data_IF_985447453288
#
_entry.id   IF_985447453288
#
_cell.length_a   1.000
_cell.length_b   1.000
_cell.length_c   1.000
_cell.angle_alpha   90.00
_cell.angle_beta   90.00
_cell.angle_gamma   90.00
#
_symmetry.space_group_name_H-M   'P 1'
#
loop_
_entity.id
_entity.type
_entity.pdbx_description
1 polymer ?
#
# COMPACT_ATOMS: atom_id res chain seq x y z
N UNK A 1 -1.67 -49.78 20.31
CA UNK A 1 -3.27 -48.53 20.78
C UNK A 1 -2.06 -47.58 19.87
N UNK A 2 -2.52 -47.36 18.33
CA UNK A 2 -2.42 -45.98 17.92
C UNK A 2 -3.30 -44.82 18.63
N UNK A 3 -2.27 -43.92 18.95
CA UNK A 3 -3.20 -42.65 19.47
C UNK A 3 -3.56 -41.97 18.00
N UNK A 4 -4.16 -40.61 18.15
CA UNK A 4 -4.89 -40.13 17.02
C UNK A 4 -3.75 -39.23 16.61
N UNK A 5 -3.41 -38.90 15.26
CA UNK A 5 -2.57 -38.29 14.77
C UNK A 5 -2.85 -36.63 14.72
N UNK A 6 -2.29 -36.16 15.71
CA UNK A 6 -2.48 -34.54 15.97
C UNK A 6 -2.66 -33.88 14.84
N UNK A 7 -3.59 -32.81 14.15
CA UNK A 7 -4.08 -31.77 13.80
C UNK A 7 -2.87 -31.46 12.83
N UNK A 8 -1.76 -30.93 13.58
CA UNK A 8 -0.43 -30.69 13.45
C UNK A 8 0.69 -31.35 12.43
N UNK A 9 0.14 -32.27 12.20
CA UNK A 9 0.90 -33.22 10.60
C UNK A 9 0.71 -32.82 9.72
N UNK A 10 -1.00 -32.58 9.10
CA UNK A 10 -1.39 -31.75 7.73
C UNK A 10 -0.63 -30.33 7.28
N UNK A 11 0.10 -29.20 8.60
CA UNK A 11 0.63 -28.49 8.07
C UNK A 11 2.10 -28.61 7.89
N UNK A 12 2.27 -29.44 7.36
CA UNK A 12 4.04 -29.47 6.91
C UNK A 12 4.11 -31.07 5.66
N UNK A 13 2.96 -30.64 4.75
CA UNK A 13 3.34 -31.28 3.59
C UNK A 13 4.71 -30.62 2.79
N UNK A 14 5.97 -31.12 3.24
CA UNK A 14 7.30 -31.38 2.54
C UNK A 14 7.42 -31.56 1.10
N UNK A 15 6.31 -31.81 0.53
CA UNK A 15 6.24 -32.07 -0.88
C UNK A 15 5.30 -31.81 -2.16
N UNK A 16 4.75 -30.99 -1.31
CA UNK A 16 3.90 -29.76 -2.74
C UNK A 16 4.68 -28.20 -2.13
N UNK A 17 5.20 -27.83 -3.68
CA UNK A 17 5.89 -26.65 -3.68
C UNK A 17 4.74 -25.86 -2.64
N UNK A 18 5.14 -24.71 -2.15
CA UNK A 18 4.71 -23.62 -1.35
C UNK A 18 3.54 -22.75 -1.93
N UNK A 19 2.10 -23.06 -1.75
CA UNK A 19 1.21 -22.14 -2.13
C UNK A 19 2.06 -20.66 -2.83
N UNK A 20 2.16 -19.57 -2.10
CA UNK A 20 2.96 -18.30 -2.57
C UNK A 20 4.49 -18.63 -3.09
N UNK A 21 4.69 -18.17 -3.74
CA UNK A 21 5.99 -18.02 -4.63
C UNK A 21 7.17 -17.21 -4.35
N UNK A 22 6.11 -16.26 -3.64
CA UNK A 22 6.72 -14.84 -2.69
C UNK A 22 5.76 -14.55 -1.21
N UNK A 23 6.71 -14.84 -0.59
CA UNK A 23 6.38 -14.56 0.76
C UNK A 23 6.45 -13.05 1.33
N UNK A 24 5.37 -12.58 2.19
CA UNK A 24 5.16 -11.31 2.80
C UNK A 24 5.52 -11.27 3.93
N UNK A 25 6.99 -11.21 4.71
CA UNK A 25 7.14 -11.80 5.91
C UNK A 25 6.26 -11.31 7.22
N UNK A 26 6.27 -9.87 6.94
CA UNK A 26 5.59 -8.72 7.87
C UNK A 26 4.64 -7.84 7.63
N UNK A 27 3.80 -6.92 8.24
CA UNK A 27 2.87 -6.18 8.34
C UNK A 27 3.10 -4.71 8.81
N UNK A 28 2.70 -3.92 8.83
CA UNK A 28 2.75 -2.68 10.05
C UNK A 28 1.52 -2.61 10.27
N UNK A 29 1.13 -1.98 11.89
CA UNK A 29 0.19 -2.10 12.51
C UNK A 29 -0.29 -0.47 12.52
N UNK A 30 -1.16 -0.01 11.82
CA UNK A 30 -1.31 1.96 11.83
C UNK A 30 -2.52 1.65 12.45
N UNK A 31 -2.41 2.56 13.68
CA UNK A 31 -3.76 2.96 14.61
C UNK A 31 -3.80 4.51 14.34
N UNK A 32 -5.11 4.63 14.10
CA UNK A 32 -5.87 6.41 13.82
C UNK A 32 -5.99 6.74 15.06
N UNK A 33 -5.63 7.90 15.06
CA UNK A 33 -5.57 9.20 16.55
C UNK A 33 -4.33 8.86 17.02
N UNK A 34 -3.39 7.50 16.91
CA UNK A 34 -1.96 7.26 17.71
C UNK A 34 -1.04 8.04 17.19
N UNK A 35 -0.63 9.07 15.71
CA UNK A 35 0.57 9.42 15.55
C UNK A 35 1.05 8.53 14.45
N UNK A 36 0.24 7.60 14.25
CA UNK A 36 1.15 6.66 13.27
C UNK A 36 1.33 7.39 12.03
N UNK A 37 2.29 7.49 11.73
CA UNK A 37 3.12 8.01 9.79
C UNK A 37 4.01 7.56 9.18
N UNK A 38 4.03 6.88 7.95
CA UNK A 38 5.16 7.01 7.69
C UNK A 38 5.29 7.41 6.21
N UNK A 39 6.35 8.60 6.07
CA UNK A 39 6.39 9.68 5.36
C UNK A 39 8.06 9.94 4.72
N UNK A 40 7.85 10.45 3.33
CA UNK A 40 9.40 10.97 2.74
C UNK A 40 8.63 11.83 1.82
N UNK A 41 9.96 13.21 1.87
CA UNK A 41 10.02 13.84 1.24
C UNK A 41 10.75 13.77 0.21
N UNK A 42 10.96 13.73 -1.28
CA UNK A 42 11.80 13.25 -2.07
C UNK A 42 12.75 14.88 -2.43
N UNK A 43 14.14 14.39 -2.29
CA UNK A 43 14.76 15.88 -2.54
C UNK A 43 14.88 16.38 -3.57
N UNK A 44 14.14 15.43 -4.85
CA UNK A 44 14.47 15.82 -6.19
C UNK A 44 13.13 15.28 -6.49
N UNK A 45 12.42 16.17 -8.13
CA UNK A 45 11.28 15.53 -8.54
C UNK A 45 11.83 14.47 -9.87
N UNK A 46 10.85 13.56 -10.09
CA UNK A 46 10.93 12.20 -10.29
C UNK A 46 9.73 12.21 -11.61
N UNK A 47 9.22 11.71 -12.03
CA UNK A 47 8.21 11.88 -13.41
C UNK A 47 6.98 11.49 -12.52
N UNK A 48 6.41 12.66 -12.64
CA UNK A 48 4.26 12.92 -12.52
C UNK A 48 3.59 12.23 -13.26
N UNK A 49 3.51 11.26 -14.41
CA UNK A 49 2.77 11.26 -15.37
C UNK A 49 3.15 10.04 -15.18
N UNK A 50 3.96 8.98 -15.07
CA UNK A 50 3.82 7.49 -15.34
C UNK A 50 4.71 6.61 -14.08
N UNK A 51 3.91 6.31 -13.11
CA UNK A 51 3.94 5.71 -11.92
C UNK A 51 3.10 4.36 -11.66
N UNK A 52 3.64 3.59 -10.61
CA UNK A 52 2.60 2.83 -9.80
C UNK A 52 2.58 3.11 -8.42
N UNK A 53 1.40 2.06 -7.42
CA UNK A 53 1.49 2.01 -6.30
C UNK A 53 0.74 0.94 -6.12
N UNK A 54 1.73 0.09 -5.21
CA UNK A 54 0.60 -1.21 -5.10
C UNK A 54 0.93 -1.39 -3.01
N UNK A 55 0.12 -1.81 -3.01
CA UNK A 55 0.03 -2.51 -1.40
C UNK A 55 -1.31 -3.79 -0.94
N UNK A 56 -0.60 -4.18 -0.10
CA UNK A 56 -1.61 -5.08 0.49
C UNK A 56 -2.09 -4.20 1.96
N UNK A 57 -3.23 -4.27 2.18
CA UNK A 57 -4.04 -3.92 3.41
C UNK A 57 -5.06 -4.83 3.91
N UNK A 58 -5.19 -4.78 5.50
CA UNK A 58 -6.05 -5.29 6.24
C UNK A 58 -6.65 -4.55 6.82
N UNK A 59 -8.10 -3.74 6.93
CA UNK A 59 -8.50 -2.85 8.04
C UNK A 59 -9.18 -3.05 8.94
N UNK A 60 -8.65 -2.55 9.99
CA UNK A 60 -9.33 -2.71 11.63
C UNK A 60 -10.54 -1.98 11.73
N UNK A 61 -10.71 -0.83 10.93
CA UNK A 61 -11.83 -0.02 11.59
C UNK A 61 -12.63 0.71 10.62
N UNK A 62 -14.34 0.38 10.38
CA UNK A 62 -14.65 0.62 9.07
C UNK A 62 -15.62 2.29 9.90
N UNK A 63 -16.33 3.31 8.77
CA UNK A 63 -17.31 3.97 8.54
C UNK A 63 -16.02 5.22 8.80
N UNK A 64 -14.66 5.57 8.80
CA UNK A 64 -14.35 6.59 8.78
C UNK A 64 -13.09 6.84 7.59
N UNK A 65 -12.76 8.50 7.33
CA UNK A 65 -11.93 8.83 6.29
C UNK A 65 -10.86 8.49 6.86
N UNK A 66 -9.85 7.01 5.68
CA UNK A 66 -8.69 6.47 6.18
C UNK A 66 -7.49 7.03 4.73
N UNK A 67 -6.74 7.70 4.86
CA UNK A 67 -5.80 7.56 3.66
C UNK A 67 -4.43 6.07 3.50
N UNK A 68 -4.75 5.71 2.50
CA UNK A 68 -3.47 5.01 1.89
C UNK A 68 -2.60 5.28 1.36
N UNK A 69 -2.69 6.63 1.00
CA UNK A 69 -1.55 7.16 0.05
C UNK A 69 -2.12 8.87 0.23
N UNK A 70 -1.29 9.38 0.08
CA UNK A 70 -1.11 10.99 -0.25
C UNK A 70 -0.10 11.55 -0.86
N UNK A 71 0.43 12.44 -1.51
CA UNK A 71 1.68 13.19 -1.89
C UNK A 71 0.66 14.60 -2.17
N UNK A 72 1.60 15.64 -1.42
CA UNK A 72 1.28 16.91 -1.35
C UNK A 72 1.30 17.63 -0.02
N UNK A 73 1.47 19.09 -0.13
CA UNK A 73 1.19 19.87 0.90
C UNK A 73 0.43 20.29 1.66
N UNK A 74 0.07 21.49 2.39
CA UNK A 74 -1.39 21.68 2.80
C UNK A 74 -1.34 23.12 2.05
N UNK A 75 -0.20 23.56 1.68
CA UNK A 75 -0.82 24.57 0.69
C UNK A 75 -1.05 24.57 -0.87
N UNK A 76 -0.81 23.24 -1.26
CA UNK A 76 -0.82 23.12 -2.84
C UNK A 76 -2.05 22.41 -2.90
N UNK A 77 -3.32 22.92 -2.65
CA UNK A 77 -4.53 22.12 -2.75
C UNK A 77 -4.79 21.56 -4.03
N UNK A 78 -3.79 22.06 -5.62
CA UNK A 78 -4.55 22.15 -6.62
C UNK A 78 -3.45 20.84 -7.07
N UNK A 79 -2.65 20.53 -6.20
CA UNK A 79 -2.03 19.45 -7.07
C UNK A 79 -1.96 18.44 -6.27
N UNK A 80 -2.14 18.25 -4.81
CA UNK A 80 -2.49 17.19 -4.05
C UNK A 80 -3.09 15.36 -4.59
N UNK A 81 -2.69 14.78 -4.40
CA UNK A 81 -3.00 13.59 -5.31
C UNK A 81 -3.28 12.38 -3.77
N UNK A 82 -4.41 12.03 -3.37
CA UNK A 82 -5.14 11.06 -2.62
C UNK A 82 -5.35 9.76 -2.71
N UNK A 83 -5.17 8.32 -2.33
CA UNK A 83 -6.00 7.63 -2.66
C UNK A 83 -6.60 7.09 -1.12
N UNK A 84 -8.00 7.44 -0.77
CA UNK A 84 -8.63 7.33 0.67
C UNK A 84 -9.57 6.14 0.28
N UNK A 85 -9.88 5.60 1.62
CA UNK A 85 -11.10 5.40 1.87
C UNK A 85 -12.11 6.01 2.30
N UNK A 86 -13.07 6.55 2.14
CA UNK A 86 -13.76 7.21 2.51
C UNK A 86 -14.94 6.59 4.06
N UNK A 87 -16.12 7.39 4.18
CA UNK A 87 -16.23 7.21 5.47
C UNK A 87 -18.02 6.34 4.97
N UNK A 88 -17.74 5.89 3.64
CA UNK A 88 -18.69 4.73 3.15
C UNK A 88 -18.12 3.67 2.97
N UNK A 89 -16.69 3.36 3.30
CA UNK A 89 -15.83 2.34 2.94
C UNK A 89 -15.33 1.82 1.67
N UNK A 90 -15.56 2.54 1.02
CA UNK A 90 -15.34 2.94 -0.57
C UNK A 90 -14.26 3.52 -0.88
N UNK A 91 -12.80 3.26 -1.52
CA UNK A 91 -11.81 3.77 -2.12
C UNK A 91 -12.41 5.34 -3.23
N UNK A 92 -11.49 6.29 -2.71
CA UNK A 92 -11.53 7.29 -3.28
C UNK A 92 -10.45 7.95 -3.94
N UNK A 93 -10.28 8.23 -5.28
CA UNK A 93 -9.27 9.45 -5.80
C UNK A 93 -9.84 10.14 -5.71
N UNK A 94 -8.67 11.54 -5.33
CA UNK A 94 -9.05 12.86 -4.99
C UNK A 94 -7.89 13.35 -5.59
N UNK A 95 -7.98 14.80 -6.18
CA UNK A 95 -6.86 15.63 -6.41
C UNK A 95 -7.42 17.23 -5.98
N UNK A 96 -6.18 17.88 -5.48
CA UNK A 96 -6.56 19.05 -4.66
C UNK A 96 -7.62 18.74 -3.20
N UNK A 97 -8.71 19.48 -3.63
CA UNK A 97 -9.82 19.78 -2.71
C UNK A 97 -11.21 18.42 -3.88
N UNK A 98 -11.02 18.29 -4.87
CA UNK A 98 -11.92 17.38 -5.84
C UNK A 98 -12.10 16.19 -5.50
N UNK A 99 -12.86 15.46 -5.58
CA UNK A 99 -13.43 13.62 -6.01
C UNK A 99 -13.37 13.72 -6.95
N UNK A 100 -12.55 12.95 -7.72
CA UNK A 100 -12.12 12.63 -9.26
C UNK A 100 -13.16 11.26 -9.31
N UNK A 101 -13.17 10.45 -8.12
CA UNK A 101 -13.57 9.07 -8.31
C UNK A 101 -14.00 8.20 -7.32
N UNK A 102 -15.10 7.46 -7.15
CA UNK A 102 -15.15 6.81 -5.57
C UNK A 102 -15.79 5.03 -6.29
N UNK A 103 -14.94 4.01 -6.13
CA UNK A 103 -15.57 2.86 -6.26
C UNK A 103 -17.22 2.53 -5.74
N UNK A 104 -17.34 1.51 -6.22
CA UNK A 104 -19.16 1.06 -6.24
C UNK A 104 -18.46 0.19 -5.38
N UNK A 105 -17.47 -0.47 -5.26
CA UNK A 105 -17.40 -1.97 -4.47
C UNK A 105 -17.16 -1.14 -2.50
N UNK A 106 -17.26 -2.22 -1.89
CA UNK A 106 -17.13 -1.96 -0.31
C UNK A 106 -16.31 -2.40 0.19
N UNK A 107 -14.99 -1.72 1.29
CA UNK A 107 -13.58 -2.66 1.31
C UNK A 107 -14.17 -2.66 2.79
N UNK A 108 -15.09 -3.31 3.24
CA UNK A 108 -16.00 -4.11 5.05
C UNK A 108 -15.35 -5.36 5.41
N UNK A 109 -14.77 -5.99 4.36
CA UNK A 109 -13.96 -7.19 5.51
C UNK A 109 -12.77 -6.56 5.88
N UNK A 110 -13.11 -7.09 7.53
CA UNK A 110 -11.58 -6.89 8.11
C UNK A 110 -11.37 -8.01 8.57
N UNK A 111 -11.43 -9.08 8.36
CA UNK A 111 -11.13 -10.58 8.07
C UNK A 111 -9.91 -10.83 7.62
N UNK A 112 -9.81 -10.52 6.15
CA UNK A 112 -9.24 -10.66 4.91
C UNK A 112 -8.15 -9.27 4.62
N UNK A 113 -6.74 -9.87 3.82
CA UNK A 113 -6.05 -8.85 3.07
C UNK A 113 -6.91 -8.58 2.10
N UNK A 114 -6.44 -7.32 1.52
CA UNK A 114 -7.19 -6.73 0.11
C UNK A 114 -5.83 -5.80 -0.34
N UNK A 115 -5.75 -6.11 -1.70
CA UNK A 115 -4.73 -5.56 -2.41
C UNK A 115 -5.13 -4.51 -3.25
N UNK A 116 -4.39 -3.56 -3.09
CA UNK A 116 -4.82 -1.89 -4.08
C UNK A 116 -3.49 -1.97 -4.21
N UNK A 117 -4.02 -1.80 -5.92
CA UNK A 117 -3.31 -1.36 -7.24
C UNK A 117 -3.66 0.20 -7.67
N UNK A 118 -2.49 1.28 -7.88
CA UNK A 118 -3.29 2.08 -8.29
C UNK A 118 -1.89 2.71 -9.24
N UNK A 119 -1.89 3.09 -10.32
CA UNK A 119 -0.65 3.82 -11.09
C UNK A 119 -1.89 4.46 -12.43
N UNK A 120 -0.62 5.52 -13.11
CA UNK A 120 -0.32 6.75 -13.87
C UNK A 120 0.23 6.04 -15.49
N UNK A 121 -0.48 6.11 -16.35
CA UNK A 121 0.44 6.17 -17.51
C UNK A 121 -0.25 7.09 -18.51
N UNK A 122 0.67 8.24 -18.90
CA UNK A 122 0.58 9.29 -19.03
C UNK A 122 -0.57 10.29 -18.29
N UNK A 123 -1.81 10.40 -18.98
CA UNK A 123 -2.74 10.78 -17.89
C UNK A 123 -3.77 10.04 -17.62
N UNK A 124 -4.07 8.73 -18.21
CA UNK A 124 -4.61 7.60 -17.99
C UNK A 124 -4.14 7.44 -16.28
N UNK A 125 -5.36 7.46 -15.18
CA UNK A 125 -5.01 6.72 -14.39
C UNK A 125 -6.06 5.25 -14.12
N UNK A 126 -5.58 3.99 -13.25
CA UNK A 126 -6.60 3.11 -13.28
C UNK A 126 -6.06 2.28 -11.81
N UNK A 127 -7.23 2.07 -10.75
CA UNK A 127 -7.10 1.57 -9.92
C UNK A 127 -7.77 0.21 -10.21
N UNK A 128 -7.29 -0.90 -8.85
CA UNK A 128 -7.50 -1.84 -8.67
C UNK A 128 -7.68 -2.23 -7.30
N UNK A 129 -8.97 -3.25 -7.26
CA UNK A 129 -9.26 -3.71 -5.86
C UNK A 129 -9.49 -5.40 -5.94
N UNK A 130 -7.78 -6.09 -5.37
CA UNK A 130 -8.34 -7.56 -5.51
C UNK A 130 -8.24 -8.31 -7.12
N UNK A 131 -7.84 -7.36 -8.09
CA UNK A 131 -7.49 -7.55 -9.24
C UNK A 131 -8.51 -7.04 -10.19
N UNK A 132 -9.33 -6.77 -9.54
CA UNK A 132 -10.97 -5.99 -10.30
C UNK A 132 -10.62 -4.47 -10.48
N UNK A 133 -10.46 -3.85 -11.73
CA UNK A 133 -10.59 -2.33 -12.09
C UNK A 133 -11.93 -1.88 -11.17
N UNK A 134 -11.73 -1.10 -10.72
CA UNK A 134 -12.69 -0.02 -10.30
C UNK A 134 -13.23 1.21 -11.09
N UNK A 135 -11.88 1.70 -11.42
CA UNK A 135 -11.60 3.29 -12.30
C UNK A 135 -10.98 3.29 -13.14
N UNK A 136 -11.12 4.26 -14.54
CA UNK A 136 -10.45 4.63 -14.85
C UNK A 136 -10.32 6.15 -15.41
N UNK A 137 -9.36 6.99 -14.87
CA UNK A 137 -9.92 8.74 -14.99
C UNK A 137 -8.69 9.47 -15.22
N UNK A 138 -8.95 10.16 -16.16
CA UNK A 138 -7.90 11.36 -16.65
C UNK A 138 -7.83 12.31 -15.44
N UNK A 139 -6.36 12.31 -15.04
CA UNK A 139 -5.64 13.46 -14.43
C UNK A 139 -4.76 13.98 -15.18
N UNK A 140 -4.93 15.01 -15.84
CA UNK A 140 -4.50 16.12 -16.87
C UNK A 140 -3.36 16.46 -15.63
N UNK A 141 -1.94 16.71 -16.28
CA UNK A 141 -1.33 17.92 -15.64
C UNK A 141 -0.46 17.08 -14.83
N UNK A 142 0.67 17.87 -13.70
CA UNK A 142 2.00 17.28 -12.76
C UNK A 142 1.16 16.90 -11.28
N UNK A 143 0.26 16.77 -11.01
CA UNK A 143 -0.09 16.28 -9.71
C UNK A 143 1.39 16.15 -8.17
N UNK A 144 0.96 16.10 -6.87
CA UNK A 144 2.15 15.96 -6.16
C UNK A 144 2.86 14.88 -6.16
N UNK A 145 2.61 13.52 -7.00
CA UNK A 145 3.41 12.53 -7.16
C UNK A 145 4.98 12.83 -7.73
N UNK A 146 5.40 12.53 -7.00
CA UNK A 146 6.90 12.05 -6.85
C UNK A 146 7.70 13.87 -7.37
N UNK A 147 6.89 14.39 -6.57
CA UNK A 147 7.66 16.44 -6.37
C UNK A 147 8.36 15.65 -4.94
N UNK A 148 8.98 17.51 -4.85
CA UNK A 148 9.52 17.64 -3.76
C UNK A 148 8.79 18.09 -2.50
N UNK A 149 7.35 17.46 -2.51
CA UNK A 149 6.55 17.15 -1.04
C UNK A 149 6.37 16.24 -0.61
N UNK A 150 6.16 16.70 0.57
CA UNK A 150 5.83 14.76 1.50
C UNK A 150 4.92 14.12 0.72
N UNK A 151 5.27 12.91 1.17
CA UNK A 151 4.44 11.86 0.62
C UNK A 151 3.85 10.51 1.78
N UNK A 152 3.19 10.68 2.41
CA UNK A 152 2.48 9.43 3.32
C UNK A 152 2.22 8.20 2.24
N UNK A 153 1.91 7.63 3.44
CA UNK A 153 1.84 6.25 3.34
C UNK A 153 0.65 5.74 4.42
N UNK A 154 -0.23 4.89 4.38
CA UNK A 154 -1.55 5.21 5.48
C UNK A 154 -1.38 6.26 6.45
N UNK A 155 -1.14 7.21 5.64
CA UNK A 155 -1.09 8.71 6.47
C UNK A 155 -1.01 9.98 6.10
N UNK A 156 -1.16 11.04 5.91
CA UNK A 156 -1.73 12.41 5.06
C UNK A 156 0.13 12.67 5.20
N UNK A 157 0.18 13.25 3.70
CA UNK A 157 1.65 13.07 3.14
C UNK A 157 1.97 14.32 4.27
N UNK A 158 1.17 15.68 4.23
CA UNK A 158 1.61 17.14 4.28
C UNK A 158 0.99 18.00 5.43
N UNK A 159 -0.04 17.42 6.19
CA UNK A 159 -0.32 18.33 7.01
C UNK A 159 0.08 17.37 8.20
N UNK A 160 0.64 18.45 9.29
CA UNK A 160 1.51 18.49 10.38
C UNK A 160 0.98 17.60 11.18
N UNK A 161 0.56 17.26 12.39
CA UNK A 161 0.01 16.05 13.06
C UNK A 161 -1.29 15.40 13.09
N UNK A 162 -1.97 16.13 12.35
CA UNK A 162 -3.14 15.54 12.04
C UNK A 162 -3.48 14.03 11.80
N UNK A 163 -3.74 13.06 12.77
CA UNK A 163 -4.02 11.71 12.95
C UNK A 163 -5.14 10.82 12.78
N UNK A 164 -6.10 11.92 12.48
CA UNK A 164 -7.60 11.79 12.45
C UNK A 164 -8.13 10.98 11.63
N UNK A 165 -6.93 10.74 10.11
CA UNK A 165 -7.78 9.93 9.11
C UNK A 165 -6.40 9.03 8.61
N UNK A 166 -5.27 9.15 9.38
CA UNK A 166 -4.39 7.69 9.63
C UNK A 166 -5.12 6.48 9.18
N UNK A 167 -4.35 5.28 8.61
CA UNK A 167 -5.07 4.02 8.59
C UNK A 167 -4.86 3.01 9.41
N UNK A 168 -6.07 2.71 10.03
CA UNK A 168 -6.63 1.92 11.17
C UNK A 168 -6.13 0.15 10.68
N UNK A 169 -5.31 -0.28 10.90
CA UNK A 169 -5.45 -1.72 10.22
C UNK A 169 -3.77 -2.11 10.16
N UNK A 170 -3.64 -2.74 8.75
CA UNK A 170 -2.33 -3.58 8.88
C UNK A 170 -1.88 -3.24 7.08
N UNK A 171 -0.95 -2.73 7.12
CA UNK A 171 -0.41 -2.42 5.66
C UNK A 171 1.01 -3.57 5.83
N UNK A 172 1.04 -3.91 4.39
CA UNK A 172 2.03 -4.73 3.73
C UNK A 172 3.05 -4.66 2.51
N UNK A 173 3.90 -5.09 2.08
CA UNK A 173 4.60 -4.94 1.00
C UNK A 173 3.91 -4.12 0.31
N UNK A 174 4.16 -2.10 0.12
CA UNK A 174 4.08 -1.09 -0.54
C UNK A 174 5.28 -1.24 -0.84
N UNK A 175 4.81 -0.78 -2.54
CA UNK A 175 5.64 -1.05 -3.32
C UNK A 175 5.30 0.37 -4.90
N UNK A 176 6.32 1.43 -4.66
CA UNK A 176 6.01 2.98 -5.05
C UNK A 176 7.15 3.02 -6.56
N UNK A 177 6.35 2.92 -7.56
CA UNK A 177 7.15 2.84 -9.09
C UNK A 177 7.36 4.72 -9.75
N UNK A 178 8.66 5.02 -9.73
CA UNK A 178 8.44 6.67 -10.70
C UNK A 178 9.62 6.12 -11.92
N UNK A 179 8.42 6.37 -12.91
CA UNK A 179 8.46 6.27 -13.92
C UNK A 179 8.60 5.08 -15.20
N UNK A 180 7.69 4.14 -13.77
CA UNK A 180 7.03 2.76 -14.62
C UNK A 180 5.42 2.60 -14.26
N UNK A 181 5.07 2.68 -15.31
CA UNK A 181 3.17 2.47 -14.84
C UNK A 181 3.23 1.09 -14.98
N UNK A 182 3.50 0.18 -14.01
CA UNK A 182 3.06 -1.66 -13.59
C UNK A 182 1.97 -1.58 -13.66
N UNK A 183 1.56 -2.76 -14.07
CA UNK A 183 0.64 -3.26 -14.03
C UNK A 183 -0.19 -4.00 -12.84
N UNK A 184 -1.36 -4.42 -12.39
CA UNK A 184 -1.10 -5.13 -11.05
C UNK A 184 -0.67 -6.21 -11.37
N UNK A 185 -1.13 -7.05 -12.45
CA UNK A 185 -0.39 -8.19 -13.08
C UNK A 185 1.01 -8.22 -13.01
N UNK A 186 1.84 -7.38 -12.73
CA UNK A 186 3.53 -7.32 -12.86
C UNK A 186 3.58 -7.40 -11.21
N UNK A 187 2.90 -7.41 -10.51
CA UNK A 187 3.30 -7.17 -9.00
C UNK A 187 2.14 -8.61 -8.09
N UNK A 188 1.41 -8.90 -9.13
CA UNK A 188 0.41 -10.09 -8.12
C UNK A 188 0.26 -11.48 -9.26
N UNK A 189 0.16 -12.77 -8.60
CA UNK A 189 -0.13 -13.60 -9.83
C UNK A 189 -1.63 -14.23 -9.01
N UNK A 190 -2.25 -15.15 -9.92
CA UNK A 190 -3.29 -15.97 -9.63
C UNK A 190 -2.82 -17.24 -9.78
N UNK A 191 -3.38 -17.73 -8.65
CA UNK A 191 -2.81 -19.28 -8.54
C UNK A 191 -4.51 -19.86 -7.72
N UNK A 192 -5.14 -21.30 -8.21
CA UNK A 192 -6.38 -21.41 -8.21
C UNK A 192 -7.38 -20.54 -7.50
N UNK A 193 -7.20 -19.78 -8.53
CA UNK A 193 -8.15 -17.85 -8.40
C UNK A 193 -8.08 -17.48 -7.27
N UNK A 194 -7.04 -17.65 -6.71
CA UNK A 194 -6.68 -16.66 -5.31
C UNK A 194 -5.90 -15.48 -5.95
N UNK A 195 -5.84 -14.31 -5.82
CA UNK A 195 -5.12 -13.16 -6.10
C UNK A 195 -4.02 -13.41 -5.21
N UNK A 196 -2.56 -13.62 -5.62
CA UNK A 196 -1.63 -14.13 -4.72
C UNK A 196 -0.05 -12.87 -5.03
N UNK A 197 0.68 -12.47 -3.98
CA UNK A 197 1.68 -11.37 -4.35
C UNK A 197 2.65 -12.44 -5.20
N UNK A 198 3.21 -11.35 -6.12
CA UNK A 198 4.21 -11.49 -7.07
C UNK A 198 5.61 -11.24 -6.76
N UNK A 199 6.87 -11.89 -7.17
CA UNK A 199 7.70 -11.44 -6.41
C UNK A 199 8.50 -10.11 -6.90
N UNK A 200 8.70 -8.60 -6.68
CA UNK A 200 8.92 -7.56 -6.99
C UNK A 200 10.36 -7.45 -6.97
N UNK A 201 11.22 -8.51 -6.66
CA UNK A 201 12.66 -8.09 -6.94
C UNK A 201 13.62 -7.83 -8.76
N UNK A 202 12.84 -8.37 -9.78
CA UNK A 202 12.99 -7.93 -10.93
C UNK A 202 12.85 -6.42 -11.16
N UNK A 203 12.02 -5.97 -10.55
CA UNK A 203 11.45 -4.49 -11.22
C UNK A 203 12.13 -3.71 -10.56
N UNK A 204 12.03 -2.69 -11.98
CA UNK A 204 12.67 -1.10 -11.34
C UNK A 204 11.65 -0.17 -10.94
N UNK A 205 12.45 0.30 -9.73
CA UNK A 205 11.96 1.42 -8.75
C UNK A 205 11.59 2.28 -9.50
N UNK A 206 12.74 3.14 -10.34
CA UNK A 206 13.16 4.54 -10.20
C UNK A 206 13.85 5.39 -8.93
N UNK A 207 13.76 6.60 -9.79
CA UNK A 207 14.49 7.49 -9.07
C UNK A 207 13.80 7.70 -7.23
N UNK A 208 12.42 7.85 -7.54
CA UNK A 208 11.88 8.17 -6.00
C UNK A 208 10.72 7.21 -5.90
N UNK A 209 11.26 6.26 -6.47
CA UNK A 209 10.82 4.65 -6.53
C UNK A 209 11.17 3.91 -4.97
N UNK A 210 10.18 3.60 -4.29
CA UNK A 210 10.44 2.72 -2.93
C UNK A 210 10.05 1.79 -2.71
N UNK A 211 10.56 0.49 -1.94
CA UNK A 211 9.92 -1.17 -1.55
C UNK A 211 10.00 -1.03 -0.46
N UNK A 212 8.19 -0.53 0.51
CA UNK A 212 8.71 -0.86 2.19
C UNK A 212 8.13 -2.55 2.40
N UNK A 213 9.21 -3.37 2.82
CA UNK A 213 9.13 -4.27 3.20
C UNK A 213 8.71 -4.86 4.83
N UNK A 214 8.86 -3.59 5.84
CA UNK A 214 8.11 -3.38 7.38
C UNK A 214 8.78 -4.43 7.77
N UNK A 215 9.99 -5.27 6.90
CA UNK A 215 11.27 -6.04 7.97
C UNK A 215 11.98 -6.20 8.83
N UNK A 216 12.36 -4.37 9.00
CA UNK A 216 13.11 -4.25 10.13
C UNK A 216 12.16 -3.23 11.24
N UNK A 217 12.78 -3.82 12.19
CA UNK A 217 11.42 -3.40 13.61
C UNK A 217 12.47 -2.32 13.93
N UNK A 218 13.27 -2.02 13.70
CA UNK A 218 14.33 -1.07 14.19
C UNK A 218 14.62 0.53 13.35
N UNK A 219 13.40 -0.29 11.92
CA UNK A 219 13.25 0.86 11.15
C UNK A 219 12.57 0.80 10.34
N UNK A 220 10.86 0.88 10.56
CA UNK A 220 9.69 0.34 9.87
C UNK A 220 9.16 1.38 8.79
N UNK A 221 10.28 1.73 7.99
CA UNK A 221 10.10 3.11 7.04
C UNK A 221 11.54 2.71 5.74
N UNK A 222 12.48 1.73 5.95
CA UNK A 222 13.45 1.75 5.64
C UNK A 222 13.10 0.89 3.82
N UNK A 223 13.56 1.51 3.02
CA UNK A 223 13.42 1.02 1.36
C UNK A 223 14.13 -0.21 1.41
N UNK A 224 14.03 -1.26 0.86
CA UNK A 224 14.29 -2.13 0.47
C UNK A 224 14.39 -2.30 -1.60
N UNK A 225 13.72 -1.62 -2.20
CA UNK A 225 14.42 -1.00 -3.80
C UNK A 225 16.01 -0.99 -3.75
N UNK A 226 16.68 -0.48 -3.33
CA UNK A 226 18.45 -0.01 -3.49
C UNK A 226 18.03 1.11 -3.57
N UNK A 227 17.23 2.20 -3.55
CA UNK A 227 17.85 3.44 -4.34
C UNK A 227 17.70 4.53 -2.86
N UNK A 228 17.63 4.06 -1.31
CA UNK A 228 17.97 4.50 -0.11
C UNK A 228 16.91 5.71 -0.30
N UNK A 229 15.62 5.39 -0.50
CA UNK A 229 14.47 6.39 -0.37
C UNK A 229 13.57 5.99 0.98
N UNK A 230 14.08 6.09 2.03
CA UNK A 230 13.74 5.38 3.38
C UNK A 230 12.54 6.73 4.04
N UNK A 231 11.25 6.24 4.09
CA UNK A 231 10.13 7.08 4.56
C UNK A 231 10.92 6.95 6.20
N UNK A 232 10.68 7.86 7.04
CA UNK A 232 10.52 7.95 8.59
C UNK A 232 8.98 7.61 9.01
N UNK A 233 9.43 6.90 9.93
CA UNK A 233 7.92 5.98 10.35
C UNK A 233 7.74 6.77 11.82
N UNK A 234 6.95 7.44 12.07
CA UNK A 234 6.72 7.91 13.53
C UNK A 234 5.58 7.51 14.21
N UNK A 235 5.50 7.90 15.46
CA UNK A 235 4.45 6.81 16.09
C UNK A 235 4.51 5.02 16.16
N UNK A 236 4.98 4.86 15.36
CA UNK A 236 5.58 3.01 15.00
C UNK A 236 6.82 3.13 15.86
N UNK A 237 6.83 1.68 16.48
CA UNK A 237 7.60 1.00 17.33
C UNK A 237 7.96 -0.56 17.04
N UNK A 238 8.92 -1.12 17.11
CA UNK A 238 9.17 -2.59 16.81
C UNK A 238 7.86 -3.19 17.34
N UNK A 239 6.88 -2.93 18.05
CA UNK A 239 5.45 -3.82 18.34
C UNK A 239 4.43 -3.46 17.71
N UNK A 240 4.90 -2.86 16.63
CA UNK A 240 3.71 -2.44 15.45
C UNK A 240 3.99 -2.88 14.19
N UNK A 241 5.10 -3.82 14.18
CA UNK A 241 5.62 -4.75 13.41
C UNK A 241 4.97 -6.42 13.56
N UNK A 242 4.19 -6.88 12.89
CA UNK A 242 3.98 -8.12 12.90
C UNK A 242 3.63 -9.35 11.99
N UNK A 243 3.63 -10.28 12.19
CA UNK A 243 3.79 -11.06 11.36
C UNK A 243 2.36 -11.57 10.51
N UNK A 244 1.19 -10.82 10.86
CA UNK A 244 -0.41 -10.95 10.49
C UNK A 244 0.48 -10.68 8.62
N UNK A 245 0.53 -11.25 8.12
CA UNK A 245 0.71 -11.07 6.45
C UNK A 245 -0.46 -11.96 5.02
N UNK A 246 -0.35 -11.15 4.14
CA UNK A 246 -1.46 -11.55 3.09
C UNK A 246 -0.54 -13.54 2.41
N UNK A 247 0.34 -13.45 3.54
CA UNK A 247 1.09 -15.08 3.14
C UNK A 247 1.11 -15.47 4.44
N UNK A 248 0.80 -14.94 5.90
CA UNK A 248 1.18 -15.70 6.83
C UNK A 248 0.33 -16.84 6.91
N UNK A 249 0.71 -18.35 7.79
CA UNK A 249 0.23 -19.35 7.50
C UNK A 249 0.20 -20.23 6.48
N UNK A 250 1.04 -19.98 5.54
CA UNK A 250 1.49 -20.96 3.98
C UNK A 250 2.82 -22.00 4.67
#
# INVERSE_FOLDING_TARGET
MSGPLGASQFMYSTGAGAFYDHQIEQSVRGEMDAGTRIRRTPSSAGNRTTWAISMWIKRSKLGDEQFLYEAGSSGDADSRLRLVINDDDKIMITTGNSNLVTSTSLLQDVTGWSHVHWRQASNTNTCHINGVQFTTVTISGNTAIHSTVAHGVGCRGASGDDTSSSFDGYIAEVLIFDGTAYEYTDVTNVKNGVLIPADPSSLTFGTNGAYLKFENASDLGNDSSGNNNDFTASGLSADKQVLDSPTFGS
#
